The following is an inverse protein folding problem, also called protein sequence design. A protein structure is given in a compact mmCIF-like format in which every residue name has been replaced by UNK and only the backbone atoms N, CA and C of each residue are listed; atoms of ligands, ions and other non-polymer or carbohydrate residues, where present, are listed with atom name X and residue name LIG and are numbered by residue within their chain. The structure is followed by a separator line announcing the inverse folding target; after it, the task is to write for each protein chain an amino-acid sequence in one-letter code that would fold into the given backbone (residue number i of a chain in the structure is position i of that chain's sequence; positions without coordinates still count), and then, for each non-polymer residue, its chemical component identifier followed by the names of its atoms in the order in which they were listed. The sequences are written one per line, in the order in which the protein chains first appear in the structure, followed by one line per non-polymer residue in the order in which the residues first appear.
data_IF_818837730426
#
_entry.id   IF_818837730426
#
_cell.length_a   1.000
_cell.length_b   1.000
_cell.length_c   1.000
_cell.angle_alpha   90.00
_cell.angle_beta   90.00
_cell.angle_gamma   90.00
#
_symmetry.space_group_name_H-M   'P 1'
#
loop_
_entity.id
_entity.type
_entity.pdbx_description
1 polymer ?
#
# COMPACT_ATOMS: atom_id res chain seq x y z
N UNK A 1 -5.59 4.32 -11.56
CA UNK A 1 -6.20 5.46 -11.93
C UNK A 1 -5.18 6.83 -11.71
N UNK A 2 -4.88 6.74 -12.85
CA UNK A 2 -3.62 8.07 -12.68
C UNK A 2 -4.55 9.22 -11.85
N UNK A 3 -5.44 9.71 -11.31
CA UNK A 3 -6.45 11.00 -10.87
C UNK A 3 -6.05 10.35 -9.43
N UNK A 4 -6.05 9.23 -8.51
CA UNK A 4 -6.21 8.58 -7.58
C UNK A 4 -4.86 9.06 -7.10
N UNK A 5 -3.81 7.70 -8.00
CA UNK A 5 -2.49 7.89 -7.98
C UNK A 5 -2.12 9.88 -7.56
N UNK A 6 -2.50 10.66 -8.35
CA UNK A 6 -1.55 12.05 -8.23
C UNK A 6 -2.22 12.44 -6.90
N UNK A 7 -3.59 12.76 -6.42
CA UNK A 7 -3.87 13.00 -5.66
C UNK A 7 -3.35 12.14 -3.98
N UNK A 8 -3.09 11.06 -4.22
CA UNK A 8 -2.46 10.27 -2.79
C UNK A 8 -0.92 10.66 -2.85
N UNK A 9 -0.28 11.41 -3.85
CA UNK A 9 1.17 11.77 -3.37
C UNK A 9 1.34 13.67 -3.71
N UNK A 10 0.18 14.26 -3.43
CA UNK A 10 -0.22 15.93 -3.69
C UNK A 10 0.88 16.26 -2.65
N UNK A 11 0.95 15.98 -0.87
CA UNK A 11 1.21 15.83 0.04
C UNK A 11 2.47 15.34 0.30
N UNK A 12 2.94 14.43 -0.73
CA UNK A 12 3.97 13.70 0.09
C UNK A 12 5.15 14.31 -0.66
N UNK A 13 6.65 14.08 0.15
CA UNK A 13 7.89 14.87 0.10
C UNK A 13 8.71 13.81 0.97
N UNK A 14 9.96 13.44 -0.31
CA UNK A 14 10.87 12.91 0.40
C UNK A 14 10.49 11.62 0.73
N UNK A 15 9.62 11.15 -0.13
CA UNK A 15 8.87 9.35 0.50
C UNK A 15 9.12 8.83 -1.10
N UNK A 16 9.11 6.96 -0.52
CA UNK A 16 8.97 5.98 -1.51
C UNK A 16 7.46 5.91 -1.25
N UNK A 17 6.96 5.48 -2.35
CA UNK A 17 5.57 4.76 -2.81
C UNK A 17 5.35 3.16 -3.25
N UNK A 18 5.31 2.56 -2.47
CA UNK A 18 5.05 1.02 -2.73
C UNK A 18 3.96 0.61 -3.36
N UNK A 19 3.83 0.46 -4.73
CA UNK A 19 2.43 -0.28 -5.26
C UNK A 19 2.25 -1.30 -5.56
N UNK A 20 1.35 -2.08 -4.40
CA UNK A 20 1.29 -3.48 -4.72
C UNK A 20 -0.14 -4.19 -5.18
N UNK A 21 0.22 -4.81 -6.08
CA UNK A 21 -1.34 -5.54 -6.99
C UNK A 21 -1.61 -6.71 -5.74
N UNK A 22 -3.21 -6.83 -5.45
CA UNK A 22 -3.20 -7.61 -4.24
C UNK A 22 -4.60 -8.51 -5.49
N UNK A 23 -4.69 -10.13 -5.18
CA UNK A 23 -5.38 -10.47 -5.60
C UNK A 23 -6.56 -11.01 -4.41
N UNK A 24 -8.12 -10.79 -5.13
CA UNK A 24 -8.89 -11.64 -3.80
C UNK A 24 -9.58 -10.59 -3.09
N UNK A 25 -8.95 -9.42 -3.40
CA UNK A 25 -9.88 -7.73 -2.39
C UNK A 25 -11.17 -7.69 -3.16
N UNK A 26 -11.96 -8.00 -2.82
CA UNK A 26 -13.14 -8.03 -2.85
C UNK A 26 -14.87 -7.39 -1.89
N UNK A 27 -14.36 -7.17 -0.85
CA UNK A 27 -14.93 -5.87 -0.11
C UNK A 27 -14.58 -5.48 1.14
N UNK A 28 -14.92 -4.35 1.53
CA UNK A 28 -14.88 -3.14 2.48
C UNK A 28 -13.74 -3.41 3.88
N UNK A 29 -13.79 -4.66 3.92
CA UNK A 29 -13.60 -5.29 5.18
C UNK A 29 -12.25 -5.72 4.94
N UNK A 30 -11.74 -6.21 4.02
CA UNK A 30 -10.36 -6.50 3.50
C UNK A 30 -9.28 -5.11 3.57
N UNK A 31 -10.45 -4.16 3.19
CA UNK A 31 -9.89 -2.68 2.58
C UNK A 31 -9.28 -2.62 3.70
N UNK A 32 -10.36 -2.04 5.18
CA UNK A 32 -9.92 -1.60 6.32
C UNK A 32 -9.08 -2.43 6.81
N UNK A 33 -9.02 -3.64 6.82
CA UNK A 33 -8.09 -4.13 7.58
C UNK A 33 -6.54 -4.10 7.32
N UNK A 34 -6.61 -4.24 6.09
CA UNK A 34 -5.26 -4.04 5.48
C UNK A 34 -4.77 -2.07 5.64
N UNK A 35 -5.90 -1.62 5.69
CA UNK A 35 -5.25 0.15 6.16
C UNK A 35 -4.99 -0.04 7.58
N UNK A 36 -5.64 -0.46 8.04
CA UNK A 36 -4.87 -0.56 10.04
C UNK A 36 -4.07 -1.53 10.05
N UNK A 37 -3.54 -2.88 9.53
CA UNK A 37 -2.37 -3.24 9.67
C UNK A 37 -1.57 -2.54 9.37
N UNK A 38 -1.23 -1.41 8.04
CA UNK A 38 -0.01 -0.57 7.94
C UNK A 38 -0.11 0.57 8.67
N UNK A 39 -1.34 1.33 8.64
CA UNK A 39 -1.17 2.54 9.91
C UNK A 39 -1.02 2.12 11.11
N UNK A 40 -0.50 1.12 11.55
CA UNK A 40 0.15 0.82 12.82
C UNK A 40 1.57 0.95 13.04
N UNK A 41 2.32 0.41 11.39
CA UNK A 41 3.86 0.73 11.48
C UNK A 41 4.08 2.19 11.26
N UNK A 42 5.08 2.66 12.20
CA UNK A 42 5.34 3.70 12.05
C UNK A 42 6.28 4.81 10.93
N UNK A 43 6.82 3.91 10.36
CA UNK A 43 7.43 3.83 8.93
C UNK A 43 6.43 4.51 7.89
N UNK A 44 5.21 3.96 8.08
CA UNK A 44 4.22 4.23 6.98
C UNK A 44 3.55 5.43 6.92
N UNK A 45 3.49 6.72 5.92
CA UNK A 45 3.18 7.94 6.07
C UNK A 45 1.72 7.68 5.47
N UNK A 46 1.43 7.27 4.76
CA UNK A 46 0.27 7.30 3.83
C UNK A 46 -0.47 5.40 3.36
N UNK A 47 -1.56 5.45 3.37
CA UNK A 47 -1.78 4.54 2.20
C UNK A 47 -3.34 4.93 2.08
N UNK A 48 -3.43 3.77 1.12
CA UNK A 48 -4.49 3.92 0.07
C UNK A 48 -4.81 2.68 -0.47
N UNK A 49 -6.25 2.60 -0.27
CA UNK A 49 -6.30 0.97 -1.13
C UNK A 49 -7.91 0.97 -1.34
N UNK A 50 -7.43 0.78 -3.21
CA UNK A 50 -8.36 0.29 -4.39
C UNK A 50 -8.88 -0.59 -4.49
N UNK A 51 -10.00 -0.87 -3.82
CA UNK A 51 -10.52 -2.33 -4.08
C UNK A 51 -10.94 -2.59 -5.55
N UNK A 52 -11.43 -1.53 -6.71
CA UNK A 52 -11.85 -1.79 -7.67
C UNK A 52 -10.71 -2.10 -8.60
N UNK A 53 -9.53 -1.75 -8.51
CA UNK A 53 -8.17 -2.01 -9.14
C UNK A 53 -7.55 -3.38 -8.46
N UNK A 54 -8.03 -3.63 -6.85
CA UNK A 54 -7.14 -4.71 -6.80
C UNK A 54 -5.49 -4.19 -6.39
N UNK A 55 -5.18 -2.64 -5.89
CA UNK A 55 -4.29 -2.10 -5.68
C UNK A 55 -4.06 -1.57 -4.11
N UNK A 56 -2.74 -1.57 -3.58
CA UNK A 56 -2.44 -0.85 -2.30
C UNK A 56 -1.34 0.32 -2.64
N UNK A 57 -1.93 1.21 -2.30
CA UNK A 57 -0.51 2.56 -2.61
C UNK A 57 -0.22 2.62 -1.33
N UNK A 58 1.13 2.62 -0.69
CA UNK A 58 1.63 2.85 0.71
C UNK A 58 3.01 3.93 0.75
N UNK A 59 2.77 4.78 1.29
CA UNK A 59 3.87 5.96 1.09
C UNK A 59 5.01 5.42 2.49
N UNK A 60 6.14 5.36 2.76
CA UNK A 60 6.91 5.23 3.36
C UNK A 60 7.91 6.46 3.37
N UNK A 61 9.06 6.70 4.43
CA UNK A 61 9.79 7.80 4.43
C UNK A 61 10.99 6.62 3.52
N UNK A 62 12.01 8.27 3.02
CA UNK A 62 12.53 7.60 1.79
C UNK A 62 13.85 7.00 2.81
N UNK A 63 14.21 6.68 3.64
CA UNK A 63 15.16 6.66 4.74
C UNK A 63 14.70 4.53 4.80
N UNK A 64 13.67 4.45 4.76
CA UNK A 64 12.95 2.90 4.81
C UNK A 64 13.38 2.01 4.03
N UNK A 65 14.23 0.98 3.84
CA UNK A 65 14.06 -0.31 3.05
C UNK A 65 12.64 -0.38 2.97
N UNK A 66 12.01 -0.80 1.70
CA UNK A 66 10.82 -1.74 1.34
C UNK A 66 11.28 -3.24 1.01
N UNK A 67 10.67 -4.00 2.20
CA UNK A 67 10.69 -5.21 1.91
C UNK A 67 9.28 -6.07 0.93
N UNK A 68 9.56 -6.47 0.34
CA UNK A 68 8.13 -7.16 -0.79
C UNK A 68 7.81 -8.27 0.41
N UNK A 69 8.72 -9.16 0.92
CA UNK A 69 8.46 -10.10 1.69
C UNK A 69 7.02 -9.59 2.67
N UNK A 70 7.62 -8.68 4.14
CA UNK A 70 6.96 -8.15 4.94
C UNK A 70 5.78 -7.23 4.37
N UNK A 71 5.57 -6.92 3.44
CA UNK A 71 4.45 -6.65 2.62
C UNK A 71 3.51 -7.44 2.55
N UNK A 72 4.38 -8.73 2.10
CA UNK A 72 2.78 -9.75 1.22
C UNK A 72 2.85 -10.40 2.55
N UNK A 73 2.99 -10.30 3.53
CA UNK A 73 3.18 -11.25 4.98
C UNK A 73 1.51 -10.46 5.44
N UNK A 74 1.95 -9.04 6.08
CA UNK A 74 0.88 -8.38 6.15
C UNK A 74 -0.39 -8.16 5.41
N UNK A 75 -0.28 -8.30 4.39
CA UNK A 75 -1.44 -8.37 3.82
C UNK A 75 -1.97 -9.94 4.00
N UNK A 76 -1.60 -10.74 3.98
CA UNK A 76 -1.69 -12.50 3.96
C UNK A 76 -2.71 -12.49 5.20
N UNK A 77 -2.15 -11.68 6.33
CA UNK A 77 -3.04 -12.01 7.55
C UNK A 77 -3.90 -11.45 7.49
N UNK A 78 -4.55 -10.70 6.37
CA UNK A 78 -5.87 -9.67 6.14
C UNK A 78 -6.66 -10.48 5.03
N UNK A 79 -6.19 -11.96 5.02
CA UNK A 79 -6.58 -12.90 4.28
C UNK A 79 -6.71 -12.99 2.80
N UNK A 80 -5.42 -12.09 1.88
CA UNK A 80 -5.25 -11.38 1.00
C UNK A 80 -3.97 -11.30 0.30
N UNK A 81 -3.97 -12.04 -0.89
CA UNK A 81 -2.56 -12.41 -1.47
C UNK A 81 -2.19 -11.02 -2.44
N UNK A 82 -0.93 -10.55 -2.01
CA UNK A 82 -0.37 -9.36 -2.54
C UNK A 82 0.48 -10.51 -3.64
N UNK A 83 0.41 -9.84 -5.51
CA UNK A 83 1.07 -10.54 -6.16
C UNK A 83 2.26 -9.89 -7.07
N UNK A 84 2.91 -8.77 -6.77
CA UNK A 84 4.02 -8.02 -6.93
C UNK A 84 4.09 -6.82 -6.31
N UNK A 85 4.77 -5.81 -6.57
CA UNK A 85 5.05 -4.44 -5.91
C UNK A 85 6.09 -3.81 -6.60
N UNK A 86 5.88 -2.39 -7.14
CA UNK A 86 6.62 -1.44 -7.60
C UNK A 86 7.15 -0.52 -6.58
N UNK A 87 7.98 0.03 -6.80
CA UNK A 87 8.59 1.23 -5.73
C UNK A 87 8.84 2.36 -6.27
N UNK A 88 8.27 3.62 -6.22
CA UNK A 88 8.32 4.76 -7.12
C UNK A 88 8.69 5.79 -6.07
N UNK A 89 9.79 6.64 -6.07
CA UNK A 89 10.26 7.08 -5.66
C UNK A 89 10.20 8.86 -5.96
N UNK A 90 9.73 9.68 -4.88
CA UNK A 90 9.02 11.06 -5.34
C UNK A 90 10.25 12.08 -4.83
#
# INVERSE_FOLDING_TARGET
DPERFDKFIMDLKDSQIAVVNVKGMVCDFCARGIEKTFKKDTNVKKIDVDLSKGKVLIAYNVAYEIIFDDIKEKILINGQNAIDMQVINL
#
